data_IF_461114301990
#
_entry.id   IF_461114301990
#
_cell.length_a   1.000
_cell.length_b   1.000
_cell.length_c   1.000
_cell.angle_alpha   90.00
_cell.angle_beta   90.00
_cell.angle_gamma   90.00
#
_symmetry.space_group_name_H-M   'P 1'
#
loop_
_entity.id
_entity.type
_entity.pdbx_description
1 polymer ?
#
# COMPACT_ATOMS: atom_id res chain seq x y z
N UNK A 1 14.05 7.32 -4.26
CA UNK A 1 13.15 6.00 -3.22
C UNK A 1 11.60 6.41 -3.30
N UNK A 2 10.97 5.28 -2.84
CA UNK A 2 9.61 5.34 -3.00
C UNK A 2 9.02 6.33 -2.44
N UNK A 3 7.53 6.62 -2.70
CA UNK A 3 6.85 7.65 -1.67
C UNK A 3 5.30 7.16 -1.69
N UNK A 4 4.63 7.14 -0.70
CA UNK A 4 3.61 6.68 -0.57
C UNK A 4 2.40 8.04 0.21
N UNK A 5 1.40 7.83 -0.42
CA UNK A 5 -0.21 8.12 0.21
C UNK A 5 -0.75 7.20 1.02
N UNK A 6 -0.90 7.24 2.23
CA UNK A 6 -1.87 6.14 3.15
C UNK A 6 -3.30 6.71 3.00
N UNK A 7 -4.20 5.76 2.14
CA UNK A 7 -5.45 6.44 1.86
C UNK A 7 -6.22 6.57 4.15
N UNK A 8 -7.61 7.00 3.39
CA UNK A 8 -8.00 7.26 5.15
C UNK A 8 -8.45 6.06 6.31
N UNK A 9 -8.36 5.81 7.31
CA UNK A 9 -8.73 5.00 7.60
C UNK A 9 -7.14 3.51 8.44
N UNK A 10 -5.99 3.99 7.63
CA UNK A 10 -4.99 3.40 7.25
C UNK A 10 -4.34 3.33 8.45
N UNK A 11 -3.59 2.20 9.01
CA UNK A 11 -3.02 2.22 10.49
C UNK A 11 -1.90 3.10 10.78
N UNK A 12 -1.75 4.46 11.46
CA UNK A 12 -0.74 5.13 11.92
C UNK A 12 0.66 4.64 12.08
N UNK A 13 0.51 3.35 12.92
CA UNK A 13 1.47 2.59 13.07
C UNK A 13 2.33 1.75 12.36
N UNK A 14 1.81 1.64 10.90
CA UNK A 14 2.45 1.75 9.91
C UNK A 14 3.22 2.80 9.41
N UNK A 15 2.32 3.71 9.26
CA UNK A 15 3.04 5.09 8.66
C UNK A 15 4.09 5.64 9.31
N UNK A 16 4.37 5.11 10.11
CA UNK A 16 5.44 5.71 11.30
C UNK A 16 6.45 4.77 11.32
N UNK A 17 6.42 3.64 11.01
CA UNK A 17 7.56 2.36 10.83
C UNK A 17 8.20 2.99 9.30
N UNK A 18 6.88 3.47 8.27
CA UNK A 18 7.96 3.77 6.88
C UNK A 18 8.53 5.18 7.05
N UNK A 19 8.23 5.75 7.91
CA UNK A 19 8.94 7.24 8.23
C UNK A 19 10.22 7.24 8.78
N UNK A 20 10.62 6.53 9.49
CA UNK A 20 11.32 6.07 10.02
C UNK A 20 12.41 5.10 9.64
N UNK A 21 11.58 4.23 8.34
CA UNK A 21 12.56 3.69 7.58
C UNK A 21 13.18 4.78 6.21
N UNK A 22 12.83 6.15 6.29
CA UNK A 22 13.40 6.97 5.09
C UNK A 22 12.35 7.25 4.03
N UNK A 23 10.71 6.50 4.13
CA UNK A 23 10.54 6.70 3.10
C UNK A 23 9.36 8.10 3.47
N UNK A 24 8.87 8.94 2.35
CA UNK A 24 8.05 9.69 2.55
C UNK A 24 6.62 9.34 2.95
N UNK A 25 5.67 9.39 3.39
CA UNK A 25 4.61 8.91 3.52
C UNK A 25 3.61 10.35 4.08
N UNK A 26 2.83 10.39 3.07
CA UNK A 26 1.63 11.81 3.32
C UNK A 26 0.45 11.17 3.20
N UNK A 27 -0.20 11.67 4.81
CA UNK A 27 -1.25 10.74 4.68
C UNK A 27 -2.55 11.91 4.61
N UNK A 28 -3.78 10.58 4.40
CA UNK A 28 -5.08 11.57 4.03
C UNK A 28 -5.04 12.85 5.05
N UNK A 29 -5.02 12.60 5.85
CA UNK A 29 -4.84 13.48 7.47
C UNK A 29 -4.37 14.59 7.03
N UNK A 30 -2.84 14.61 6.57
CA UNK A 30 -2.12 15.45 6.44
C UNK A 30 -2.34 16.32 4.69
N UNK A 31 -2.37 15.72 4.29
CA UNK A 31 -3.33 16.25 3.03
C UNK A 31 -4.37 17.35 2.83
N UNK A 32 -5.12 16.92 4.19
CA UNK A 32 -6.67 18.33 4.56
C UNK A 32 -7.62 17.14 3.83
N UNK A 33 -7.63 15.89 3.35
CA UNK A 33 -8.56 14.95 2.75
C UNK A 33 -9.40 14.02 3.20
N UNK A 34 -9.45 13.79 4.50
CA UNK A 34 -9.41 13.13 6.05
C UNK A 34 -11.00 13.24 5.97
N UNK A 35 -11.66 12.68 5.74
CA UNK A 35 -13.33 12.89 6.61
C UNK A 35 -13.96 13.83 4.91
N UNK A 36 -13.79 13.99 4.27
CA UNK A 36 -13.84 14.74 2.85
C UNK A 36 -14.95 14.08 1.68
N UNK A 37 -15.12 12.52 1.87
CA UNK A 37 -15.97 11.74 1.47
C UNK A 37 -15.05 11.67 -0.31
N UNK A 38 -13.75 12.03 -0.57
CA UNK A 38 -13.18 11.98 -1.68
C UNK A 38 -12.97 9.91 -1.91
N UNK A 39 -13.26 10.06 -3.06
CA UNK A 39 -13.61 8.57 -3.89
C UNK A 39 -12.41 8.20 -4.37
N UNK A 40 -12.23 6.77 -4.09
CA UNK A 40 -10.96 6.07 -4.77
C UNK A 40 -9.88 6.46 -5.86
N UNK A 41 -11.06 6.75 -7.02
CA UNK A 41 -10.67 7.22 -7.95
C UNK A 41 -9.63 8.20 -7.83
N UNK A 42 -9.97 9.25 -7.24
CA UNK A 42 -9.94 10.66 -6.99
C UNK A 42 -8.19 10.32 -5.85
N UNK A 43 -8.45 9.40 -4.73
CA UNK A 43 -7.66 9.22 -4.47
C UNK A 43 -6.02 8.89 -4.99
N UNK A 44 -6.45 7.81 -6.13
CA UNK A 44 -5.68 7.54 -7.16
C UNK A 44 -4.68 8.20 -7.95
N UNK A 45 -5.95 9.12 -8.63
CA UNK A 45 -5.83 10.53 -9.33
C UNK A 45 -4.69 11.41 -8.50
N UNK A 46 -4.89 11.90 -6.83
CA UNK A 46 -3.92 12.37 -6.62
C UNK A 46 -2.98 12.10 -6.09
N UNK A 47 -2.93 10.68 -5.77
CA UNK A 47 -1.37 10.10 -5.62
C UNK A 47 -0.68 10.27 -6.36
N UNK A 48 -1.24 9.78 -7.67
CA UNK A 48 -0.51 9.48 -9.36
C UNK A 48 -0.30 10.95 -9.84
N UNK A 49 -0.25 11.98 -9.43
CA UNK A 49 -0.16 13.32 -9.66
C UNK A 49 1.31 13.58 -8.59
N UNK A 50 1.53 13.40 -7.93
CA UNK A 50 2.28 13.34 -7.09
C UNK A 50 3.47 11.94 -6.83
N UNK A 51 3.21 11.71 -7.68
CA UNK A 51 4.50 9.98 -7.93
C UNK A 51 4.65 9.15 -6.59
N UNK A 52 3.10 8.95 -6.08
CA UNK A 52 3.14 8.24 -5.03
C UNK A 52 2.43 6.96 -5.30
N UNK A 53 3.07 6.15 -4.18
CA UNK A 53 2.51 4.69 -3.98
C UNK A 53 1.25 4.75 -3.42
N UNK A 54 -0.63 4.02 -3.36
CA UNK A 54 -1.37 4.49 -2.51
C UNK A 54 -1.51 3.19 -1.34
N UNK A 55 -1.26 3.47 -0.15
CA UNK A 55 -1.21 2.09 0.94
C UNK A 55 -2.41 2.18 1.96
N UNK A 56 -3.06 0.87 1.56
CA UNK A 56 -4.39 0.72 1.74
C UNK A 56 -5.02 -0.14 2.31
N UNK A 57 -6.05 -0.25 3.10
CA UNK A 57 -6.78 -1.34 3.51
C UNK A 57 -7.68 -2.05 2.85
N UNK A 58 -8.56 -0.86 1.68
CA UNK A 58 -9.29 -1.10 0.57
C UNK A 58 -8.98 -2.06 0.09
N UNK A 59 -9.37 -3.14 -0.01
CA UNK A 59 -9.21 -3.88 -0.82
C UNK A 59 -9.56 -3.85 -2.26
N UNK A 60 -11.28 -4.26 -2.31
CA UNK A 60 -11.84 -4.56 -3.27
C UNK A 60 -11.94 -3.96 -4.34
N UNK A 61 -12.53 -2.35 -3.80
CA UNK A 61 -12.60 -0.84 -4.69
C UNK A 61 -11.03 -1.15 -5.54
N UNK A 62 -9.39 -1.29 -5.02
CA UNK A 62 -8.63 -0.73 -5.21
C UNK A 62 -8.47 -1.60 -6.42
N UNK A 63 -8.69 -2.97 -6.44
CA UNK A 63 -8.71 -4.02 -7.47
C UNK A 63 -9.46 -3.73 -8.70
N UNK A 64 -10.71 -3.39 -8.15
CA UNK A 64 -11.69 -3.17 -9.39
C UNK A 64 -10.85 -1.97 -10.04
N UNK A 65 -10.57 -1.18 -9.59
CA UNK A 65 -10.08 0.19 -10.42
C UNK A 65 -8.92 -0.04 -11.23
N UNK A 66 -7.69 -1.33 -10.51
CA UNK A 66 -6.74 -1.13 -11.41
C UNK A 66 -7.03 -2.47 -12.18
N UNK A 67 -7.94 -3.04 -12.07
CA UNK A 67 -8.38 -3.99 -13.23
C UNK A 67 -8.95 -3.49 -14.50
N UNK A 68 -10.00 -2.29 -14.08
CA UNK A 68 -10.50 -1.34 -14.94
C UNK A 68 -9.46 -0.47 -15.87
N UNK A 69 -8.60 -0.31 -15.99
CA UNK A 69 -7.60 0.62 -16.01
C UNK A 69 -7.20 1.74 -15.64
N UNK A 70 -7.41 2.07 -14.55
CA UNK A 70 -6.97 3.62 -14.00
C UNK A 70 -5.22 3.41 -13.90
N UNK A 71 -4.54 4.46 -13.96
CA UNK A 71 -3.18 4.68 -14.00
C UNK A 71 -2.85 5.16 -12.56
N UNK A 72 -1.79 4.62 -12.26
CA UNK A 72 -1.08 4.91 -10.92
C UNK A 72 0.11 4.51 -10.69
N UNK A 73 0.73 4.92 -9.77
CA UNK A 73 2.29 4.91 -9.18
C UNK A 73 2.34 3.46 -8.52
N UNK A 74 1.87 3.02 -8.08
CA UNK A 74 1.31 1.85 -7.53
C UNK A 74 0.47 1.69 -6.28
N UNK A 75 0.37 0.62 -6.19
CA UNK A 75 -0.77 0.47 -5.05
C UNK A 75 -0.57 -0.97 -4.37
N UNK A 76 0.00 -0.39 -2.95
CA UNK A 76 0.19 -1.86 -2.28
C UNK A 76 -1.17 -1.76 -1.18
N UNK A 77 -2.00 -2.76 -1.22
CA UNK A 77 -2.81 -3.53 0.05
C UNK A 77 -2.85 -4.35 0.84
N UNK A 78 -2.47 -3.96 2.11
CA UNK A 78 -2.36 -4.09 3.44
C UNK A 78 -3.33 -5.04 4.28
N UNK A 79 -3.06 -5.96 5.01
CA UNK A 79 -3.85 -6.68 5.57
C UNK A 79 -3.86 -5.83 6.97
N UNK A 80 -5.35 -6.24 7.36
CA UNK A 80 -5.66 -5.47 9.12
C UNK A 80 -5.19 -6.70 9.85
N UNK A 81 -3.82 -6.39 10.26
CA UNK A 81 -3.29 -7.18 10.92
C UNK A 81 -2.52 -6.12 12.24
N UNK A 82 -2.70 -6.56 13.06
CA UNK A 82 -2.01 -5.86 14.91
C UNK A 82 -0.21 -6.02 14.35
N UNK A 83 0.46 -7.68 13.95
CA UNK A 83 1.59 -7.29 13.33
C UNK A 83 1.75 -5.99 12.30
N UNK A 84 1.70 -4.86 13.32
CA UNK A 84 2.37 -3.69 12.49
C UNK A 84 3.57 -3.76 11.66
N UNK A 85 4.44 -3.91 12.98
CA UNK A 85 6.07 -4.01 12.38
C UNK A 85 6.23 -4.90 11.93
N UNK A 86 5.43 -5.67 11.75
CA UNK A 86 6.19 -7.12 10.99
C UNK A 86 5.82 -7.06 9.39
N UNK A 87 4.54 -5.97 9.44
CA UNK A 87 4.03 -6.37 7.23
C UNK A 87 4.93 -4.82 7.45
N UNK A 88 5.17 -3.98 8.63
CA UNK A 88 6.05 -2.84 7.61
C UNK A 88 7.50 -2.98 7.10
N UNK A 89 8.09 -3.98 8.01
CA UNK A 89 9.20 -4.29 7.89
C UNK A 89 9.45 -5.30 6.31
N UNK A 90 8.18 -5.88 6.12
CA UNK A 90 8.14 -6.92 5.16
C UNK A 90 7.91 -5.90 3.66
N UNK A 91 7.19 -4.96 4.08
CA UNK A 91 6.83 -3.88 2.81
C UNK A 91 8.46 -3.27 2.32
N UNK A 92 9.18 -2.83 3.47
CA UNK A 92 10.04 -2.24 2.89
C UNK A 92 11.67 -3.36 2.76
N UNK A 93 11.29 -4.48 3.18
CA UNK A 93 12.09 -5.30 2.42
C UNK A 93 11.64 -6.19 0.66
N UNK A 94 10.26 -5.94 1.14
CA UNK A 94 9.95 -5.88 -0.14
C UNK A 94 10.37 -5.18 -1.59
N UNK A 95 10.25 -3.43 -1.16
CA UNK A 95 10.83 -2.27 -1.64
C UNK A 95 11.92 -2.42 -2.33
N UNK A 96 12.95 -3.16 -1.43
CA UNK A 96 14.48 -2.95 -1.26
C UNK A 96 14.96 -3.96 -2.25
N UNK A 97 14.20 -5.12 -2.69
CA UNK A 97 14.37 -6.12 -3.39
C UNK A 97 13.76 -5.73 -4.83
N UNK A 98 13.00 -4.49 -5.22
CA UNK A 98 12.31 -4.09 -6.74
C UNK A 98 13.63 -3.85 -7.58
N UNK A 99 13.15 -4.49 -8.51
CA UNK A 99 14.58 -3.86 -9.60
C UNK A 99 13.80 -2.94 -10.67
N UNK A 100 12.45 -3.05 -11.09
CA UNK A 100 11.51 -2.09 -11.39
C UNK A 100 10.37 -1.44 -10.58
N UNK A 101 10.12 -0.18 -11.25
CA UNK A 101 8.73 0.75 -10.26
C UNK A 101 7.53 0.00 -9.85
N UNK A 102 6.56 0.69 -9.09
CA UNK A 102 5.53 0.21 -9.01
C UNK A 102 4.77 0.38 -10.20
N UNK A 103 4.80 1.46 -11.22
CA UNK A 103 3.50 2.13 -12.13
C UNK A 103 3.06 0.94 -12.45
N UNK A 104 1.67 1.21 -11.85
CA UNK A 104 0.80 0.56 -12.99
C UNK A 104 0.72 -0.88 -12.43
N UNK A 105 1.11 -1.32 -10.84
CA UNK A 105 1.14 -2.80 -10.51
C UNK A 105 0.49 -2.58 -9.14
N UNK A 106 -0.09 -3.57 -8.60
CA UNK A 106 -0.66 -3.81 -7.58
C UNK A 106 -0.46 -5.14 -7.08
N UNK A 107 0.10 -4.79 -5.58
CA UNK A 107 0.48 -5.65 -4.72
C UNK A 107 -0.10 -5.48 -3.70
N UNK A 108 -0.84 -7.53 -3.48
CA UNK A 108 -1.43 -7.43 -2.08
C UNK A 108 -0.75 -8.23 -1.16
N UNK A 109 -0.74 -7.90 0.41
CA UNK A 109 -0.05 -8.35 1.32
C UNK A 109 -1.07 -9.18 1.88
N UNK A 110 -0.78 -10.41 2.17
CA UNK A 110 -1.09 -11.59 2.77
C UNK A 110 -0.22 -12.41 3.65
N UNK A 111 -1.12 -13.52 4.85
CA UNK A 111 -0.42 -14.26 5.49
C UNK A 111 -0.88 -15.55 5.02
N UNK A 112 0.64 -16.51 5.27
CA UNK A 112 0.80 -17.72 4.52
C UNK A 112 1.12 -18.58 5.98
N UNK A 113 -0.13 -19.71 5.92
CA UNK A 113 0.69 -20.89 7.52
C UNK A 113 2.27 -21.27 6.99
N UNK A 114 2.83 -21.55 7.76
CA UNK A 114 4.20 -22.43 7.26
C UNK A 114 4.48 -23.65 8.07
N UNK A 115 4.17 -24.85 7.44
CA UNK A 115 3.97 -25.93 8.42
C UNK A 115 5.39 -26.26 9.39
N UNK A 116 6.46 -25.83 9.11
CA UNK A 116 7.79 -25.50 9.62
C UNK A 116 7.98 -24.77 10.30
N UNK A 117 6.96 -23.77 10.53
CA UNK A 117 6.97 -22.07 11.78
C UNK A 117 5.95 -22.19 12.45
N UNK A 118 5.83 -21.98 13.68
CA UNK A 118 4.78 -21.69 14.68
C UNK A 118 3.71 -20.68 14.35
N UNK A 119 4.45 -19.94 13.62
CA UNK A 119 3.68 -18.05 13.31
C UNK A 119 3.39 -18.24 12.00
N UNK A 120 2.02 -17.79 11.05
CA UNK A 120 2.26 -17.00 9.49
C UNK A 120 3.23 -16.79 9.42
N UNK A 121 3.77 -15.95 7.97
CA UNK A 121 4.48 -15.46 7.14
C UNK A 121 3.97 -14.27 6.57
N UNK A 122 4.23 -13.17 5.80
CA UNK A 122 3.36 -12.30 5.00
C UNK A 122 4.09 -12.85 3.84
N UNK A 123 3.22 -13.02 3.02
CA UNK A 123 3.56 -13.11 1.18
C UNK A 123 2.94 -11.81 0.24
N UNK A 124 3.39 -11.65 -0.82
CA UNK A 124 3.06 -10.85 -1.68
C UNK A 124 1.55 -11.25 -3.01
N UNK A 125 1.10 -11.20 -3.35
CA UNK A 125 0.17 -11.49 -4.61
C UNK A 125 0.19 -10.00 -5.30
N UNK A 126 0.81 -10.00 -6.86
CA UNK A 126 0.34 -9.44 -7.85
C UNK A 126 -0.60 -9.42 -8.53
N UNK A 127 -1.31 -8.68 -8.68
CA UNK A 127 -2.77 -8.64 -9.51
C UNK A 127 -2.31 -8.04 -10.56
N UNK A 128 -2.60 -8.60 -12.20
CA UNK A 128 -2.60 -8.35 -13.36
C UNK A 128 -3.87 -7.93 -13.66
N UNK A 129 -3.85 -6.67 -14.36
CA UNK A 129 -4.71 -5.46 -15.01
C UNK A 129 -5.80 -6.42 -16.13
N UNK A 130 -5.42 -7.85 -16.76
CA UNK A 130 -6.01 -8.78 -17.39
C UNK A 130 -6.90 -9.37 -17.14
#
# INVERSE_FOLDING_TARGET
MAKFYSNENFAINIVKILRQSGYDVLTSYDARQANQGISDKDVIKFATNQNRIVITFNRDDFIDLHRGGADHSGIIICRDDRDYEGQAKFICGFLQNQTKDLNNRLIRIQKQNQPKFNSPVFIIREYERV
#
